data_IF_225577066435
#
_entry.id   IF_225577066435
#
_cell.length_a   1.000
_cell.length_b   1.000
_cell.length_c   1.000
_cell.angle_alpha   90.00
_cell.angle_beta   90.00
_cell.angle_gamma   90.00
#
_symmetry.space_group_name_H-M   'P 1'
#
loop_
_entity.id
_entity.type
_entity.pdbx_description
1 polymer ?
#
# COMPACT_ATOMS: atom_id res chain seq x y z
N UNK A 1 -34.45 -6.59 12.36
CA UNK A 1 -35.80 -7.18 11.65
C UNK A 1 -35.91 -8.55 12.25
N UNK A 2 -35.29 -9.57 11.45
CA UNK A 2 -35.91 -10.52 12.10
C UNK A 2 -35.70 -11.00 13.86
N UNK A 3 -34.78 -10.35 14.37
CA UNK A 3 -35.30 -10.38 16.45
C UNK A 3 -36.21 -10.01 16.46
N UNK A 4 -36.55 -8.47 16.35
CA UNK A 4 -37.53 -7.47 16.32
C UNK A 4 -38.85 -7.67 16.20
N UNK A 5 -39.03 -8.69 15.51
CA UNK A 5 -40.57 -9.45 15.32
C UNK A 5 -41.24 -8.01 14.32
N UNK A 6 -40.53 -7.48 14.18
CA UNK A 6 -41.87 -6.27 13.23
C UNK A 6 -41.64 -6.54 11.65
N UNK A 7 -42.94 -6.60 11.01
CA UNK A 7 -43.06 -6.46 9.96
C UNK A 7 -41.76 -6.07 8.68
N UNK A 8 -41.73 -7.37 8.22
CA UNK A 8 -40.74 -7.12 6.67
C UNK A 8 -41.23 -5.74 6.15
N UNK A 9 -40.48 -4.86 5.27
CA UNK A 9 -40.92 -4.11 4.59
C UNK A 9 -40.75 -4.80 3.53
N UNK A 10 -41.50 -4.58 2.29
CA UNK A 10 -41.80 -4.55 0.94
C UNK A 10 -40.70 -4.74 0.21
N UNK A 11 -39.69 -4.03 0.11
CA UNK A 11 -38.68 -3.70 -0.50
C UNK A 11 -37.61 -3.42 0.02
N UNK A 12 -36.08 -4.00 0.04
CA UNK A 12 -35.05 -3.52 0.18
C UNK A 12 -34.75 -2.72 -0.77
N UNK A 13 -33.74 -1.70 -0.55
CA UNK A 13 -32.86 -0.88 -1.40
C UNK A 13 -31.36 -0.53 -0.74
N UNK A 14 -30.73 -1.36 -1.42
CA UNK A 14 -29.22 -1.80 -1.14
C UNK A 14 -28.37 -0.38 -2.09
N UNK A 15 -27.18 -0.53 -1.23
CA UNK A 15 -26.55 1.04 -1.56
C UNK A 15 -25.86 0.32 -2.66
N UNK A 16 -25.61 -1.09 -2.75
CA UNK A 16 -25.02 -1.81 -3.71
C UNK A 16 -24.95 -3.05 -4.23
N UNK A 17 -24.63 -3.65 -4.95
CA UNK A 17 -24.89 -5.28 -5.78
C UNK A 17 -24.13 -5.90 -4.19
N UNK A 18 -22.95 -5.46 -3.70
CA UNK A 18 -22.44 -6.34 -3.15
C UNK A 18 -23.60 -6.45 -1.53
N UNK A 19 -24.17 -5.63 -1.02
CA UNK A 19 -24.66 -5.38 0.41
C UNK A 19 -26.25 -6.01 -0.13
N UNK A 20 -26.91 -5.62 -1.52
CA UNK A 20 -28.04 -6.88 -2.38
C UNK A 20 -27.62 -8.13 -1.56
N UNK A 21 -26.48 -8.84 -2.64
CA UNK A 21 -26.26 -10.00 -2.64
C UNK A 21 -26.19 -10.84 -1.37
N UNK A 22 -25.24 -10.23 -0.17
CA UNK A 22 -25.24 -10.32 1.57
C UNK A 22 -26.54 -10.29 1.69
N UNK A 23 -27.47 -9.74 1.37
CA UNK A 23 -29.02 -9.34 1.86
C UNK A 23 -29.50 -10.64 1.48
N UNK A 24 -29.74 -10.82 0.19
CA UNK A 24 -30.54 -12.49 0.06
C UNK A 24 -29.95 -13.79 0.13
N UNK A 25 -28.20 -13.97 0.20
CA UNK A 25 -27.94 -14.95 0.96
C UNK A 25 -28.09 -14.91 2.74
N UNK A 26 -27.81 -13.94 3.12
CA UNK A 26 -28.48 -14.25 4.81
C UNK A 26 -30.18 -14.20 5.01
N UNK A 27 -30.84 -13.73 4.06
CA UNK A 27 -32.10 -13.78 3.86
C UNK A 27 -32.55 -15.43 3.58
N UNK A 28 -31.51 -16.62 2.51
CA UNK A 28 -32.23 -17.54 2.31
C UNK A 28 -31.50 -18.39 4.19
N UNK A 29 -30.79 -18.10 4.36
CA UNK A 29 -30.11 -18.75 5.63
C UNK A 29 -31.01 -18.76 6.39
N UNK A 30 -31.74 -17.66 6.90
CA UNK A 30 -32.74 -16.81 8.05
C UNK A 30 -34.36 -17.78 7.27
N UNK A 31 -34.54 -18.45 5.88
CA UNK A 31 -35.25 -19.28 5.52
C UNK A 31 -36.56 -18.25 4.30
N UNK A 32 -36.36 -17.35 4.60
CA UNK A 32 -37.18 -16.01 3.62
C UNK A 32 -36.44 -15.98 2.23
N UNK A 33 -37.70 -16.15 1.17
CA UNK A 33 -37.29 -16.18 0.16
C UNK A 33 -37.56 -14.86 -0.76
N UNK A 34 -36.49 -14.61 -1.27
CA UNK A 34 -36.74 -13.34 -2.10
C UNK A 34 -36.95 -13.55 -3.74
N UNK A 35 -37.96 -12.86 -4.32
CA UNK A 35 -38.53 -12.06 -4.14
C UNK A 35 -39.86 -12.22 -3.30
N UNK A 36 -40.05 -13.35 -3.39
CA UNK A 36 -41.55 -13.56 -2.30
C UNK A 36 -41.83 -13.00 -1.23
N UNK A 37 -40.92 -13.00 -0.57
CA UNK A 37 -41.06 -12.60 1.32
C UNK A 37 -41.03 -10.82 1.16
N UNK A 38 -40.07 -10.57 0.28
CA UNK A 38 -39.56 -9.52 0.38
C UNK A 38 -38.98 -9.39 -1.48
N UNK A 39 -38.38 -7.70 -1.87
CA UNK A 39 -38.26 -7.79 -2.97
C UNK A 39 -36.36 -7.10 -2.38
N UNK A 40 -35.77 -7.22 -3.58
CA UNK A 40 -33.97 -6.71 -3.18
C UNK A 40 -33.65 -5.98 -4.61
N UNK A 41 -33.10 -4.61 -4.54
CA UNK A 41 -32.62 -4.29 -5.38
C UNK A 41 -31.12 -3.64 -4.76
N UNK A 42 -30.00 -3.78 -5.98
CA UNK A 42 -28.48 -2.99 -5.79
C UNK A 42 -28.48 -2.31 -6.87
N UNK A 43 -27.22 -1.93 -6.66
CA UNK A 43 -26.76 -0.54 -7.69
C UNK A 43 -25.22 -0.58 -7.97
N UNK A 44 -24.74 -0.32 -9.04
CA UNK A 44 -23.16 -0.86 -9.81
C UNK A 44 -23.15 -1.46 -10.64
N UNK A 45 -24.35 -2.06 -10.95
CA UNK A 45 -24.41 -3.32 -12.30
C UNK A 45 -23.33 -4.20 -12.04
N UNK A 46 -22.67 -4.72 -11.08
CA UNK A 46 -21.55 -5.67 -10.51
C UNK A 46 -21.94 -6.87 -11.52
N UNK A 47 -20.60 -7.93 -12.06
CA UNK A 47 -21.06 -9.25 -12.46
C UNK A 47 -22.11 -9.99 -11.46
N UNK A 48 -21.74 -10.11 -10.44
CA UNK A 48 -22.29 -10.56 -9.66
C UNK A 48 -23.75 -10.60 -9.47
N UNK A 49 -24.28 -9.41 -9.42
CA UNK A 49 -26.14 -8.86 -9.75
C UNK A 49 -26.62 -10.00 -10.93
N UNK A 50 -25.88 -10.28 -11.99
CA UNK A 50 -26.65 -10.78 -12.94
C UNK A 50 -25.93 -12.37 -12.75
N UNK A 51 -25.15 -13.05 -11.72
CA UNK A 51 -25.01 -14.25 -11.50
C UNK A 51 -25.23 -14.61 -10.21
N UNK A 52 -25.76 -14.13 -9.42
CA UNK A 52 -26.28 -14.01 -8.55
C UNK A 52 -27.51 -14.81 -7.80
N UNK A 53 -28.30 -15.67 -7.44
CA UNK A 53 -29.50 -16.20 -7.17
C UNK A 53 -30.43 -16.52 -6.45
N UNK A 54 -31.35 -15.11 -6.16
CA UNK A 54 -31.80 -15.00 -7.45
C UNK A 54 -31.18 -13.73 -8.03
N UNK A 55 -31.31 -13.72 -9.28
CA UNK A 55 -30.59 -12.35 -10.46
C UNK A 55 -31.21 -11.19 -9.27
N UNK A 56 -29.91 -10.31 -9.23
CA UNK A 56 -29.68 -8.88 -8.34
C UNK A 56 -30.59 -8.04 -9.57
N UNK A 57 -31.44 -7.16 -9.07
CA UNK A 57 -32.24 -5.88 -9.99
C UNK A 57 -31.23 -5.14 -9.51
N UNK A 58 -30.55 -4.32 -10.71
CA UNK A 58 -29.55 -3.24 -10.40
C UNK A 58 -29.77 -1.75 -11.14
N UNK A 59 -28.57 -0.98 -10.88
CA UNK A 59 -28.64 0.23 -11.87
C UNK A 59 -27.04 0.05 -12.16
N UNK A 60 -27.12 0.51 -13.40
CA UNK A 60 -25.41 0.60 -14.08
C UNK A 60 -25.38 2.11 -14.03
N UNK A 61 -24.61 2.68 -13.22
CA UNK A 61 -24.26 3.94 -13.09
C UNK A 61 -22.92 4.46 -14.16
N UNK A 62 -22.76 3.70 -15.33
CA UNK A 62 -22.16 3.71 -16.69
C UNK A 62 -20.65 3.96 -16.03
N UNK A 63 -20.09 3.25 -15.19
CA UNK A 63 -18.49 3.56 -14.32
C UNK A 63 -17.51 4.46 -15.36
N UNK A 64 -17.75 2.75 -16.63
CA UNK A 64 -16.52 3.38 -17.46
C UNK A 64 -16.55 4.56 -18.16
N UNK A 65 -17.47 4.97 -18.37
CA UNK A 65 -17.88 6.66 -19.34
C UNK A 65 -17.71 7.77 -17.92
N UNK A 66 -17.71 7.48 -16.42
CA UNK A 66 -17.42 8.42 -15.44
C UNK A 66 -15.88 8.87 -15.58
N UNK A 67 -15.57 7.86 -15.37
CA UNK A 67 -13.85 7.73 -16.04
C UNK A 67 -13.47 8.47 -16.79
N UNK A 68 -13.67 8.25 -18.04
CA UNK A 68 -13.52 8.66 -19.17
C UNK A 68 -13.89 10.26 -19.57
N UNK A 69 -15.08 10.36 -19.33
CA UNK A 69 -15.55 12.10 -19.02
C UNK A 69 -15.05 12.92 -18.36
N UNK A 70 -14.59 12.38 -16.96
CA UNK A 70 -13.86 13.10 -15.73
C UNK A 70 -12.34 13.06 -16.49
N UNK A 71 -11.76 12.18 -17.31
CA UNK A 71 -10.10 12.37 -18.12
C UNK A 71 -10.55 13.80 -19.39
N UNK A 72 -11.66 13.85 -20.10
CA UNK A 72 -11.90 14.32 -20.80
C UNK A 72 -12.23 16.18 -19.81
N UNK A 73 -12.97 16.13 -19.64
CA UNK A 73 -13.43 17.67 -18.93
C UNK A 73 -11.50 18.25 -18.23
N UNK A 74 -10.51 17.02 -17.47
CA UNK A 74 -9.62 17.33 -17.67
C UNK A 74 -8.83 17.56 -18.46
N UNK A 75 -8.63 16.88 -19.53
CA UNK A 75 -7.52 17.74 -20.80
C UNK A 75 -8.16 19.20 -21.29
N UNK A 76 -9.35 19.28 -21.36
CA UNK A 76 -10.03 20.66 -21.52
C UNK A 76 -10.14 21.76 -20.71
N UNK A 77 -10.09 21.44 -19.47
CA UNK A 77 -9.91 22.52 -18.76
C UNK A 77 -7.93 22.63 -19.03
N UNK A 78 -7.25 21.92 -18.76
CA UNK A 78 -5.57 22.19 -18.82
C UNK A 78 -5.18 22.50 -20.35
N UNK A 79 -6.38 22.00 -21.28
CA UNK A 79 -5.89 22.98 -22.65
C UNK A 79 -6.43 24.28 -22.82
N UNK A 80 -7.29 25.05 -21.33
CA UNK A 80 -7.65 25.74 -21.51
C UNK A 80 -8.94 26.59 -22.58
N UNK A 81 -9.44 24.91 -23.33
CA UNK A 81 -10.79 25.02 -23.95
C UNK A 81 -11.89 24.52 -23.32
N UNK A 82 -12.03 24.18 -21.98
CA UNK A 82 -13.53 23.54 -20.99
C UNK A 82 -13.41 24.93 -19.92
N UNK A 83 -14.85 24.50 -19.56
CA UNK A 83 -15.86 24.88 -18.59
C UNK A 83 -15.33 23.74 -17.85
N UNK A 84 -15.59 23.91 -16.34
CA UNK A 84 -15.48 23.90 -15.18
C UNK A 84 -17.41 23.05 -14.63
N UNK A 85 -17.83 22.87 -15.58
CA UNK A 85 -19.48 22.39 -15.63
C UNK A 85 -19.98 21.00 -15.43
N UNK A 86 -20.63 21.30 -14.37
CA UNK A 86 -20.99 19.66 -13.99
C UNK A 86 -21.60 19.22 -15.59
N UNK A 87 -21.41 18.26 -15.78
CA UNK A 87 -22.02 16.61 -16.06
C UNK A 87 -22.44 15.30 -15.78
N UNK A 88 -23.66 15.53 -15.77
CA UNK A 88 -24.63 14.43 -15.78
C UNK A 88 -24.34 13.18 -16.59
N UNK A 89 -24.37 11.84 -16.13
CA UNK A 89 -24.22 10.77 -16.58
C UNK A 89 -25.74 10.31 -16.58
N UNK A 90 -26.05 9.80 -17.52
CA UNK A 90 -27.26 8.38 -17.86
C UNK A 90 -27.16 7.22 -16.98
N UNK A 91 -27.87 6.97 -15.95
CA UNK A 91 -28.12 5.59 -15.78
C UNK A 91 -29.10 4.95 -15.83
N UNK A 92 -28.61 3.54 -16.16
CA UNK A 92 -29.68 2.19 -16.89
C UNK A 92 -30.56 1.35 -15.49
N UNK A 93 -31.53 1.26 -15.28
CA UNK A 93 -32.47 0.75 -14.49
C UNK A 93 -32.17 -0.81 -15.53
N UNK A 94 -31.85 -2.05 -14.21
CA UNK A 94 -31.64 -2.91 -14.50
C UNK A 94 -32.64 -4.09 -14.30
N UNK A 95 -33.42 -4.30 -14.32
CA UNK A 95 -34.81 -5.38 -13.81
C UNK A 95 -34.69 -6.88 -13.65
N UNK A 96 -34.25 -7.04 -12.73
CA UNK A 96 -33.85 -9.15 -12.78
C UNK A 96 -34.95 -9.57 -11.78
N UNK A 97 -34.73 -10.83 -11.17
CA UNK A 97 -35.23 -11.57 -10.40
C UNK A 97 -35.66 -10.89 -8.83
N UNK A 98 -34.70 -10.57 -8.48
CA UNK A 98 -34.87 -10.06 -6.83
C UNK A 98 -36.23 -9.04 -6.98
N UNK A 99 -36.43 -8.63 -7.90
CA UNK A 99 -37.54 -7.35 -7.71
C UNK A 99 -39.01 -7.83 -8.30
N UNK A 100 -38.82 -9.70 -8.88
CA UNK A 100 -39.91 -10.35 -9.00
C UNK A 100 -40.00 -10.01 -10.65
N UNK A 101 -39.26 -9.30 -11.32
CA UNK A 101 -38.97 -9.65 -12.73
C UNK A 101 -38.40 -10.94 -13.60
N UNK A 102 -39.01 -11.53 -14.60
CA UNK A 102 -38.04 -12.59 -15.49
C UNK A 102 -36.58 -12.26 -15.58
N UNK A 103 -35.86 -12.97 -15.63
CA UNK A 103 -34.51 -12.72 -16.17
C UNK A 103 -34.56 -12.79 -17.52
N UNK A 104 -33.83 -11.85 -17.65
CA UNK A 104 -33.52 -11.14 -18.95
C UNK A 104 -32.43 -11.86 -20.09
N UNK A 105 -31.64 -11.90 -19.05
CA UNK A 105 -30.21 -12.46 -19.77
C UNK A 105 -29.79 -14.12 -19.83
N UNK A 106 -29.06 -14.58 -20.94
CA UNK A 106 -28.69 -15.54 -20.82
C UNK A 106 -27.06 -15.25 -20.51
N UNK A 107 -26.84 -15.70 -19.15
CA UNK A 107 -25.59 -15.53 -18.58
C UNK A 107 -24.84 -17.09 -18.48
N UNK A 108 -23.23 -16.63 -18.92
CA UNK A 108 -22.20 -17.52 -19.53
C UNK A 108 -21.94 -17.76 -17.70
N UNK A 109 -22.52 -18.89 -17.31
CA UNK A 109 -21.80 -19.21 -16.19
C UNK A 109 -20.54 -20.13 -15.78
N UNK A 110 -20.43 -20.68 -17.25
CA UNK A 110 -19.00 -21.68 -17.31
C UNK A 110 -18.16 -20.34 -17.86
N UNK A 111 -18.28 -19.61 -18.63
CA UNK A 111 -16.95 -18.28 -18.20
C UNK A 111 -17.22 -18.08 -17.20
N UNK A 112 -17.94 -17.47 -16.63
CA UNK A 112 -17.91 -16.84 -15.18
C UNK A 112 -17.16 -17.59 -13.91
N UNK A 113 -17.48 -18.76 -13.82
CA UNK A 113 -16.57 -19.75 -13.14
C UNK A 113 -15.28 -19.92 -13.51
N UNK A 114 -14.70 -19.90 -14.72
CA UNK A 114 -13.49 -20.26 -15.13
C UNK A 114 -12.70 -18.71 -14.41
N UNK A 115 -13.21 -17.68 -14.91
CA UNK A 115 -12.47 -16.15 -14.55
C UNK A 115 -12.63 -16.17 -13.17
N UNK A 116 -13.60 -17.02 -12.19
CA UNK A 116 -13.65 -16.66 -10.82
C UNK A 116 -12.75 -17.63 -10.35
N UNK A 117 -12.06 -18.52 -10.74
CA UNK A 117 -11.17 -20.12 -10.64
C UNK A 117 -9.79 -19.34 -11.15
N UNK A 118 -9.89 -18.69 -12.27
CA UNK A 118 -8.83 -17.77 -12.69
C UNK A 118 -8.14 -17.17 -11.45
N UNK A 119 -9.08 -16.06 -11.39
CA UNK A 119 -8.95 -14.70 -9.85
C UNK A 119 -8.64 -15.67 -8.61
N UNK A 120 -8.99 -16.01 -8.19
CA UNK A 120 -8.70 -17.20 -7.01
C UNK A 120 -7.43 -17.68 -7.33
N UNK A 121 -6.88 -18.50 -7.97
CA UNK A 121 -5.25 -19.04 -8.29
C UNK A 121 -4.54 -17.90 -8.20
N UNK A 122 -4.98 -16.58 -9.22
CA UNK A 122 -3.50 -15.70 -9.41
C UNK A 122 -3.60 -14.66 -7.59
N UNK A 123 -4.78 -14.75 -6.94
CA UNK A 123 -4.62 -14.06 -5.87
C UNK A 123 -3.94 -14.77 -4.37
N UNK A 124 -3.95 -16.39 -4.69
CA UNK A 124 -3.12 -17.42 -3.82
C UNK A 124 -2.06 -17.11 -4.06
N UNK A 125 -1.66 -17.14 -5.54
CA UNK A 125 -0.11 -16.55 -5.87
C UNK A 125 0.64 -15.46 -5.89
N UNK A 126 -0.07 -14.18 -5.32
CA UNK A 126 -0.08 -12.96 -5.12
C UNK A 126 0.26 -13.14 -3.52
N UNK A 127 -0.66 -13.42 -2.67
CA UNK A 127 -0.63 -13.73 -1.14
C UNK A 127 0.60 -14.83 -0.63
N UNK A 128 0.99 -15.83 -1.43
CA UNK A 128 2.40 -16.50 -1.21
C UNK A 128 3.50 -15.60 -2.18
N UNK A 129 3.10 -15.17 -3.07
CA UNK A 129 4.71 -14.12 -3.10
C UNK A 129 4.81 -12.90 -1.92
N UNK A 130 3.68 -12.28 -1.49
CA UNK A 130 3.86 -11.19 -0.32
C UNK A 130 4.29 -11.83 1.04
N UNK A 131 3.76 -13.46 1.16
CA UNK A 131 4.69 -14.17 2.30
C UNK A 131 5.71 -14.24 2.28
N UNK A 132 6.41 -14.63 0.80
CA UNK A 132 7.82 -14.87 0.84
C UNK A 132 8.48 -13.29 0.96
N UNK A 133 7.96 -11.69 0.27
CA UNK A 133 8.51 -11.07 0.83
C UNK A 133 8.35 -10.67 2.04
N UNK A 134 7.68 -10.75 2.75
CA UNK A 134 7.73 -10.03 4.36
C UNK A 134 8.60 -11.20 4.63
N UNK A 135 8.74 -12.22 4.93
CA UNK A 135 9.64 -13.17 5.54
C UNK A 135 11.39 -13.00 4.73
N UNK A 136 11.52 -12.44 3.61
CA UNK A 136 12.84 -11.60 3.27
C UNK A 136 13.02 -10.48 3.40
N UNK A 137 12.37 -9.42 4.03
CA UNK A 137 11.99 -8.61 4.25
C UNK A 137 12.84 -8.38 6.18
N UNK A 138 12.50 -9.87 6.95
CA UNK A 138 12.53 -9.65 7.79
C UNK A 138 13.90 -10.42 8.61
N UNK A 139 14.44 -11.27 7.51
CA UNK A 139 15.99 -11.15 7.63
C UNK A 139 17.04 -9.95 7.16
N UNK A 140 16.74 -8.93 6.79
CA UNK A 140 17.30 -7.93 6.42
C UNK A 140 17.86 -7.13 7.91
N UNK A 141 19.24 -6.65 7.66
CA UNK A 141 19.86 -6.09 9.09
C UNK A 141 20.29 -4.75 8.70
N UNK A 142 20.24 -4.12 7.26
CA UNK A 142 20.87 -2.96 6.89
C UNK A 142 19.67 -2.23 6.30
N UNK A 143 19.15 -1.30 6.17
CA UNK A 143 18.52 -0.33 5.57
C UNK A 143 18.15 -0.44 4.13
N UNK A 144 19.73 -0.93 3.31
CA UNK A 144 20.13 -0.85 2.16
C UNK A 144 19.27 -2.36 1.28
N UNK A 145 20.04 -3.38 2.08
CA UNK A 145 19.46 -4.43 2.06
C UNK A 145 17.75 -4.98 1.88
N UNK A 146 17.18 -3.74 2.88
CA UNK A 146 15.72 -3.78 3.22
C UNK A 146 15.12 -3.49 2.04
N UNK A 147 16.04 -2.06 1.25
CA UNK A 147 15.22 -1.56 0.17
C UNK A 147 15.47 -2.41 -1.24
N UNK A 148 16.41 -2.76 -1.02
CA UNK A 148 17.56 -3.62 -2.40
C UNK A 148 16.12 -4.53 -2.52
N UNK A 149 15.38 -5.42 -1.48
CA UNK A 149 14.72 -6.63 -1.58
C UNK A 149 13.48 -6.17 -1.92
N UNK A 150 12.76 -4.90 -1.07
CA UNK A 150 12.00 -4.84 -1.99
C UNK A 150 11.70 -3.85 -2.99
N UNK A 151 12.84 -3.43 -3.82
CA UNK A 151 12.98 -2.75 -5.15
C UNK A 151 12.71 -4.20 -5.69
N UNK A 152 13.83 -5.19 -6.13
CA UNK A 152 13.66 -6.38 -6.61
C UNK A 152 12.31 -7.25 -6.93
N UNK A 153 11.67 -6.73 -5.85
CA UNK A 153 9.81 -7.61 -5.72
C UNK A 153 9.01 -6.22 -6.72
N UNK A 154 9.26 -5.21 -6.03
CA UNK A 154 8.04 -4.55 -7.06
C UNK A 154 8.61 -4.41 -8.44
N UNK A 155 9.64 -4.10 -8.62
CA UNK A 155 10.30 -4.33 -9.90
C UNK A 155 9.74 -5.57 -10.92
N UNK A 156 9.44 -6.91 -10.06
CA UNK A 156 9.47 -7.74 -10.83
C UNK A 156 7.99 -7.57 -11.37
N UNK A 157 7.24 -6.60 -10.43
CA UNK A 157 5.58 -6.55 -10.75
C UNK A 157 5.52 -5.22 -11.83
N UNK A 158 6.08 -5.10 -12.60
CA UNK A 158 6.27 -4.12 -13.52
C UNK A 158 6.46 -2.53 -13.13
N UNK A 159 7.37 -2.40 -12.23
CA UNK A 159 7.76 -1.04 -11.93
C UNK A 159 9.13 -1.12 -12.62
N UNK A 160 9.55 0.60 -13.53
CA UNK A 160 10.55 0.76 -13.71
C UNK A 160 11.56 1.79 -13.22
N UNK A 161 11.57 2.28 -11.88
CA UNK A 161 12.34 2.71 -10.67
C UNK A 161 11.60 2.23 -9.34
N UNK A 162 11.90 2.17 -8.21
CA UNK A 162 12.08 2.38 -6.95
C UNK A 162 13.43 3.26 -6.64
N UNK A 163 12.46 4.26 -5.88
CA UNK A 163 13.36 5.59 -4.94
C UNK A 163 12.36 5.95 -3.64
N UNK A 164 13.84 5.62 -2.54
CA UNK A 164 13.42 5.97 -1.30
C UNK A 164 14.08 7.02 -0.31
N UNK A 165 13.56 8.04 -0.43
CA UNK A 165 13.54 9.37 0.76
C UNK A 165 13.46 9.10 2.30
N UNK A 166 14.17 9.56 2.95
CA UNK A 166 14.09 9.80 4.10
C UNK A 166 14.72 10.97 5.34
N UNK A 167 14.33 10.89 6.20
CA UNK A 167 14.49 12.44 6.73
C UNK A 167 16.03 11.93 7.33
N UNK A 168 16.91 12.85 7.78
CA UNK A 168 18.39 12.93 8.13
C UNK A 168 18.30 11.94 9.44
N UNK A 169 17.50 11.69 10.11
CA UNK A 169 17.15 10.95 11.49
C UNK A 169 17.24 10.33 11.54
N UNK A 170 15.80 9.51 10.54
CA UNK A 170 15.73 7.91 10.36
C UNK A 170 17.22 7.45 9.60
N UNK A 171 18.02 8.21 8.90
CA UNK A 171 19.20 7.79 8.31
C UNK A 171 19.89 7.46 9.45
N UNK A 172 20.42 8.25 9.94
CA UNK A 172 21.24 8.86 11.33
C UNK A 172 20.92 7.64 12.53
N UNK A 173 19.70 6.90 12.39
CA UNK A 173 18.85 6.54 13.92
C UNK A 173 19.51 7.15 14.73
N UNK A 174 18.81 8.20 15.19
CA UNK A 174 19.08 9.23 16.39
C UNK A 174 18.31 8.53 17.19
N UNK A 175 18.78 8.88 18.64
CA UNK A 175 18.33 8.44 19.99
C UNK A 175 16.93 9.54 20.11
N UNK A 176 17.18 10.95 19.65
CA UNK A 176 16.63 12.23 19.84
C UNK A 176 15.86 12.62 18.48
N UNK A 177 15.29 11.46 17.39
CA UNK A 177 14.91 11.87 16.58
C UNK A 177 13.72 12.15 16.32
N UNK A 178 13.47 13.65 15.88
CA UNK A 178 12.10 14.50 15.96
C UNK A 178 11.23 14.47 14.29
N UNK A 179 10.38 13.26 14.09
CA UNK A 179 9.67 13.27 12.91
C UNK A 179 8.54 14.28 13.15
N UNK A 180 8.14 14.95 12.10
CA UNK A 180 6.94 15.70 11.52
C UNK A 180 5.80 15.05 11.40
N UNK A 181 4.50 15.75 12.23
CA UNK A 181 3.27 14.95 11.44
C UNK A 181 3.02 15.61 10.14
N UNK A 182 3.01 16.71 9.92
CA UNK A 182 2.71 16.89 8.22
C UNK A 182 3.69 17.77 7.44
N UNK A 183 3.67 17.51 6.28
CA UNK A 183 4.53 17.89 5.89
C UNK A 183 5.93 17.60 5.53
N UNK A 184 6.79 18.09 4.21
CA UNK A 184 8.33 17.64 4.53
C UNK A 184 8.93 18.70 4.18
N UNK A 185 10.04 18.74 4.41
CA UNK A 185 11.43 19.43 4.46
C UNK A 185 12.67 18.81 3.98
N UNK A 186 12.43 19.85 2.74
CA UNK A 186 13.45 19.22 1.47
C UNK A 186 14.90 19.24 2.06
N UNK A 187 15.26 20.62 3.30
CA UNK A 187 16.52 20.42 3.60
C UNK A 187 16.91 19.77 4.83
N UNK A 188 16.04 18.85 5.39
CA UNK A 188 15.75 17.80 6.15
C UNK A 188 16.01 16.23 5.43
N UNK A 189 15.91 15.86 4.01
CA UNK A 189 15.89 15.21 3.33
C UNK A 189 16.94 14.03 2.75
N UNK A 190 17.21 13.25 2.61
CA UNK A 190 18.17 12.50 1.94
C UNK A 190 17.68 11.37 1.27
N UNK A 191 18.68 10.99 0.13
CA UNK A 191 18.37 9.71 -0.45
C UNK A 191 18.42 8.46 0.05
N UNK A 192 18.03 7.56 0.51
CA UNK A 192 17.90 6.22 1.47
C UNK A 192 18.51 5.26 -0.34
N UNK A 193 18.09 4.82 -1.01
CA UNK A 193 18.45 3.97 -2.23
C UNK A 193 17.51 4.57 -3.63
N UNK A 194 18.14 4.37 -4.57
CA UNK A 194 17.42 4.57 -5.77
C UNK A 194 18.21 3.23 -6.60
N UNK A 195 17.15 2.67 -7.35
CA UNK A 195 17.41 1.68 -8.26
C UNK A 195 16.32 2.09 -9.12
N UNK A 196 17.00 1.46 -10.53
CA UNK A 196 15.92 2.13 -12.08
C UNK A 196 16.36 1.06 -13.23
N UNK A 197 15.50 0.61 -14.13
CA UNK A 197 15.70 -0.14 -14.64
C UNK A 197 16.52 -0.11 -16.04
N UNK A 198 16.67 1.54 -16.05
CA UNK A 198 17.68 1.40 -17.56
C UNK A 198 18.91 1.56 -16.89
N UNK A 199 18.96 2.23 -15.79
CA UNK A 199 20.44 2.80 -15.40
C UNK A 199 20.97 2.01 -14.08
N UNK A 200 20.18 1.00 -13.57
CA UNK A 200 20.60 0.16 -12.42
C UNK A 200 20.41 1.14 -11.05
N UNK A 201 21.20 0.36 -10.08
CA UNK A 201 21.70 1.58 -8.63
C UNK A 201 22.08 2.21 -8.80
N UNK A 202 21.85 3.42 -8.55
CA UNK A 202 21.95 5.44 -8.56
C UNK A 202 22.10 5.79 -7.24
N UNK A 203 23.27 6.56 -7.19
CA UNK A 203 23.92 6.97 -5.72
C UNK A 203 23.12 8.84 -6.44
N UNK A 204 22.77 9.02 -5.31
CA UNK A 204 22.48 10.91 -5.71
C UNK A 204 22.99 11.66 -3.96
N UNK A 205 23.84 12.73 -4.05
CA UNK A 205 24.21 13.47 -3.25
C UNK A 205 22.93 14.51 -2.71
N UNK A 206 21.83 14.58 -3.14
CA UNK A 206 21.27 15.19 -2.34
C UNK A 206 19.14 15.18 -3.53
N UNK A 207 18.38 15.08 -2.68
CA UNK A 207 16.89 15.18 -3.16
C UNK A 207 16.86 15.63 -4.12
N UNK A 208 17.47 17.06 -4.52
CA UNK A 208 17.35 17.85 -5.87
C UNK A 208 17.79 17.25 -7.00
N UNK A 209 19.12 16.63 -6.92
CA UNK A 209 19.82 15.83 -7.86
C UNK A 209 18.99 14.77 -7.97
N UNK A 210 18.34 14.21 -7.31
CA UNK A 210 17.24 12.66 -7.73
C UNK A 210 15.97 13.39 -8.60
N UNK A 211 15.49 14.88 -7.97
CA UNK A 211 14.63 15.32 -8.62
C UNK A 211 14.78 15.53 -10.15
N UNK A 212 16.17 16.39 -10.53
CA UNK A 212 16.55 16.59 -11.84
C UNK A 212 16.84 15.49 -12.70
N UNK A 213 16.98 14.08 -11.95
CA UNK A 213 17.27 12.85 -12.76
C UNK A 213 15.70 12.63 -13.34
N UNK A 214 14.64 12.64 -12.35
CA UNK A 214 13.42 12.11 -12.69
C UNK A 214 12.74 13.15 -13.78
N UNK A 215 13.30 14.57 -13.78
CA UNK A 215 13.05 15.25 -14.69
C UNK A 215 13.50 15.18 -16.02
N UNK A 216 14.81 14.46 -16.29
CA UNK A 216 15.04 13.90 -17.35
C UNK A 216 15.14 12.71 -18.07
N UNK A 217 14.43 12.10 -17.93
CA UNK A 217 13.78 11.05 -17.89
C UNK A 217 12.47 11.30 -18.77
N UNK A 218 12.18 10.27 -19.90
CA UNK A 218 11.02 10.24 -21.20
C UNK A 218 9.94 11.08 -20.50
N UNK A 219 9.11 12.08 -20.79
CA UNK A 219 8.24 12.89 -20.73
C UNK A 219 6.68 12.05 -20.29
N UNK A 220 7.15 11.03 -21.01
CA UNK A 220 5.50 9.76 -20.61
C UNK A 220 6.06 8.84 -19.46
N UNK A 221 6.23 9.33 -18.29
CA UNK A 221 6.81 8.98 -17.47
C UNK A 221 5.43 8.98 -16.16
N UNK A 222 5.33 8.58 -15.47
CA UNK A 222 4.13 8.47 -14.47
C UNK A 222 5.47 7.90 -13.18
N UNK A 223 5.16 9.32 -11.93
CA UNK A 223 6.01 9.14 -10.74
C UNK A 223 4.68 8.67 -10.18
N UNK A 224 4.51 7.76 -8.65
CA UNK A 224 3.35 7.78 -7.81
C UNK A 224 4.75 7.69 -6.83
N UNK A 225 3.98 8.80 -5.38
CA UNK A 225 4.71 8.86 -4.26
C UNK A 225 4.02 8.15 -3.13
N UNK A 226 4.62 7.22 -2.37
CA UNK A 226 3.85 6.36 -1.04
C UNK A 226 4.56 7.00 -0.04
N UNK A 227 4.08 7.73 0.64
CA UNK A 227 4.72 8.27 2.58
C UNK A 227 4.83 6.93 3.27
N UNK A 228 6.04 7.49 3.73
CA UNK A 228 6.22 6.35 4.78
C UNK A 228 5.77 6.99 6.42
N UNK A 229 5.46 6.31 6.95
CA UNK A 229 4.86 6.57 8.74
C UNK A 229 5.17 4.99 9.62
N UNK A 230 5.98 6.03 10.74
CA UNK A 230 5.87 4.89 11.84
C UNK A 230 4.31 5.82 12.77
N UNK A 231 3.70 4.78 12.75
CA UNK A 231 2.19 5.91 13.25
C UNK A 231 1.74 7.10 12.63
N UNK A 232 2.00 8.23 12.88
CA UNK A 232 1.46 9.53 12.61
C UNK A 232 2.52 10.32 12.31
N UNK A 233 3.72 9.47 12.32
CA UNK A 233 4.77 10.74 11.94
C UNK A 233 5.13 10.49 10.49
N UNK A 234 5.58 11.00 9.69
CA UNK A 234 6.35 10.84 8.34
C UNK A 234 7.62 10.70 9.12
N UNK A 235 8.35 9.63 8.52
CA UNK A 235 9.97 9.33 8.14
C UNK A 235 10.44 9.66 6.54
N UNK A 236 9.86 9.31 5.42
CA UNK A 236 10.34 9.66 4.51
C UNK A 236 9.24 9.20 3.21
N UNK A 237 9.64 8.83 2.26
CA UNK A 237 8.30 8.46 0.96
C UNK A 237 9.50 7.61 0.09
N UNK A 238 8.98 6.64 -0.68
CA UNK A 238 9.09 5.62 -1.60
C UNK A 238 8.15 6.38 -3.11
N UNK A 239 8.86 6.50 -4.24
CA UNK A 239 8.56 7.23 -5.00
C UNK A 239 9.03 5.84 -6.00
N UNK A 240 8.03 5.55 -6.70
CA UNK A 240 7.46 4.49 -7.75
C UNK A 240 7.69 5.05 -9.22
N UNK A 241 8.29 4.69 -10.17
CA UNK A 241 8.53 4.91 -11.61
C UNK A 241 7.28 3.87 -12.55
N UNK A 242 6.52 4.57 -13.11
CA UNK A 242 5.70 3.37 -13.95
C UNK A 242 5.09 2.23 -13.37
N UNK A 243 5.17 2.56 -12.30
CA UNK A 243 4.01 1.41 -11.82
C UNK A 243 2.72 0.33 -12.42
N UNK A 244 3.14 -0.19 -13.12
CA UNK A 244 1.99 -0.68 -13.69
C UNK A 244 0.83 -1.67 -12.86
N UNK A 245 1.57 -2.14 -11.99
CA UNK A 245 0.29 -3.05 -10.99
C UNK A 245 0.06 -2.45 -10.14
N UNK A 246 -0.60 -1.52 -9.81
CA UNK A 246 -0.86 -0.84 -8.93
C UNK A 246 -2.48 -0.80 -9.18
N UNK A 247 -2.76 -0.72 -10.91
CA UNK A 247 -3.97 -1.07 -11.55
C UNK A 247 -4.84 -2.25 -10.77
N UNK A 248 -4.47 -3.48 -10.21
CA UNK A 248 -5.17 -4.78 -10.11
C UNK A 248 -4.34 -5.60 -9.28
N UNK A 249 -3.62 -5.21 -8.00
CA UNK A 249 -3.15 -5.69 -7.05
C UNK A 249 -3.70 -5.30 -5.81
N UNK A 250 -4.43 -5.76 -4.56
CA UNK A 250 -4.98 -5.05 -3.31
C UNK A 250 -4.40 -5.29 -2.78
N UNK A 251 -2.98 -6.56 -2.76
CA UNK A 251 -2.07 -6.66 -1.84
C UNK A 251 -1.16 -5.26 -1.29
N UNK A 252 -1.10 -4.62 -2.53
CA UNK A 252 0.00 -3.22 -2.59
C UNK A 252 0.06 -3.04 -0.77
N UNK A 253 -1.07 -2.68 -0.56
CA UNK A 253 -1.04 -2.01 1.12
C UNK A 253 -0.60 -3.25 2.24
N UNK A 254 -0.49 -4.44 1.96
CA UNK A 254 0.17 -5.30 2.83
C UNK A 254 1.58 -5.43 2.52
N UNK A 255 2.35 -5.39 1.04
CA UNK A 255 3.70 -4.77 0.50
C UNK A 255 4.16 -3.93 1.20
N UNK A 256 3.44 -2.45 1.62
CA UNK A 256 4.10 -1.39 2.25
C UNK A 256 4.08 -1.79 3.29
N UNK A 257 2.91 -2.11 4.43
CA UNK A 257 3.09 -2.20 5.66
C UNK A 257 4.21 -3.05 5.83
N UNK A 258 4.52 -4.21 5.41
CA UNK A 258 5.48 -5.07 5.47
C UNK A 258 6.87 -4.17 5.27
N UNK A 259 6.88 -3.42 3.97
CA UNK A 259 7.90 -2.53 4.58
C UNK A 259 8.31 -1.62 5.56
N UNK A 260 7.17 -0.84 6.04
CA UNK A 260 6.70 -0.04 6.87
C UNK A 260 7.22 -0.92 8.63
N UNK A 261 6.81 -1.77 8.60
CA UNK A 261 6.77 -2.52 9.59
C UNK A 261 8.07 -3.05 9.91
N UNK A 262 9.11 -3.36 8.80
CA UNK A 262 10.38 -3.80 8.97
C UNK A 262 11.46 -2.39 9.48
N UNK A 263 11.12 -1.72 8.55
CA UNK A 263 11.75 -0.42 8.62
C UNK A 263 11.85 0.40 10.17
N UNK A 264 11.07 -0.01 10.32
CA UNK A 264 10.41 0.63 12.29
C UNK A 264 11.35 -0.07 12.84
N UNK A 265 11.50 -1.69 12.91
CA UNK A 265 12.21 -2.46 13.93
C UNK A 265 13.84 -2.08 13.72
N UNK A 266 14.28 -1.38 12.47
CA UNK A 266 15.61 -1.59 12.19
C UNK A 266 16.11 -0.75 12.55
N UNK A 267 15.09 0.76 12.42
CA UNK A 267 15.22 1.62 13.04
C UNK A 267 15.19 1.64 14.55
N UNK A 268 14.40 1.59 15.51
CA UNK A 268 14.89 0.89 16.99
C UNK A 268 15.85 0.39 16.77
N UNK A 269 16.49 -1.02 16.29
CA UNK A 269 17.55 -1.89 16.81
C UNK A 269 18.71 -0.74 16.56
N UNK A 270 18.87 -0.01 15.86
CA UNK A 270 19.93 0.87 15.03
C UNK A 270 19.68 2.14 16.34
N UNK A 271 19.13 2.56 16.77
CA UNK A 271 18.76 3.57 17.80
C UNK A 271 19.24 3.23 18.92
N UNK A 272 18.96 1.81 19.54
CA UNK A 272 19.73 1.31 21.00
C UNK A 272 20.55 0.54 20.44
N UNK A 273 21.45 0.79 19.36
CA UNK A 273 22.79 0.18 19.28
C UNK A 273 23.98 1.05 19.48
N UNK A 274 23.25 2.70 18.78
CA UNK A 274 23.80 4.00 18.86
C UNK A 274 23.96 4.32 20.05
N UNK A 275 22.73 4.25 21.19
CA UNK A 275 22.55 4.32 22.21
C UNK A 275 23.74 4.13 23.10
N UNK A 276 24.05 2.10 23.19
CA UNK A 276 24.90 1.71 23.98
C UNK A 276 26.48 1.90 23.86
N UNK A 277 26.37 2.39 21.94
CA UNK A 277 27.72 2.94 21.92
C UNK A 277 28.15 4.07 22.32
N UNK A 278 27.32 5.01 22.64
CA UNK A 278 27.67 6.32 23.44
C UNK A 278 27.76 6.03 25.01
N UNK A 279 26.82 5.50 25.84
CA UNK A 279 27.36 4.71 26.73
C UNK A 279 28.23 3.95 27.28
N UNK A 280 28.71 3.02 26.36
CA UNK A 280 30.21 2.74 26.63
C UNK A 280 31.15 3.43 26.53
N UNK A 281 31.28 4.19 25.68
CA UNK A 281 31.98 5.45 25.18
C UNK A 281 32.37 6.26 26.74
N UNK A 282 30.82 6.86 27.36
CA UNK A 282 30.90 7.62 28.27
C UNK A 282 31.43 6.66 29.48
N UNK A 283 31.12 5.40 29.84
CA UNK A 283 31.86 4.58 30.54
C UNK A 283 32.85 4.44 30.56
N UNK A 284 33.77 4.64 29.26
CA UNK A 284 35.18 4.20 29.21
C UNK A 284 35.88 4.92 29.37
N UNK A 285 35.63 5.97 28.52
CA UNK A 285 36.30 7.37 28.47
C UNK A 285 36.36 8.36 29.31
N UNK A 286 37.34 9.28 29.72
CA UNK A 286 37.12 10.55 30.57
C UNK A 286 37.06 11.18 29.77
N UNK A 287 35.41 12.43 30.12
CA UNK A 287 34.92 13.68 29.32
C UNK A 287 35.69 14.18 28.54
N UNK A 288 37.07 14.82 29.84
CA UNK A 288 38.05 15.97 29.61
C UNK A 288 38.89 15.55 28.18
N UNK A 289 39.78 14.62 28.80
CA UNK A 289 40.59 14.11 27.74
C UNK A 289 40.57 13.26 26.79
N UNK A 290 38.69 12.93 26.74
CA UNK A 290 38.93 11.85 25.72
C UNK A 290 39.86 10.03 25.35
N UNK A 291 40.49 10.13 26.44
CA UNK A 291 41.20 8.83 26.82
C UNK A 291 40.87 8.03 27.67
N UNK A 292 41.05 6.66 27.77
CA UNK A 292 40.35 5.71 28.47
C UNK A 292 40.11 5.95 29.98
N UNK A 293 39.28 5.79 30.93
CA UNK A 293 39.47 6.34 31.72
C UNK A 293 39.69 5.67 33.13
N UNK A 294 39.77 5.15 34.58
CA UNK A 294 40.74 4.33 35.57
C UNK A 294 39.71 3.02 35.37
N UNK A 295 38.30 3.21 34.70
CA UNK A 295 37.48 1.35 34.59
C UNK A 295 37.91 0.89 33.59
N UNK A 296 38.46 1.81 32.36
CA UNK A 296 39.09 0.90 31.35
C UNK A 296 40.10 0.74 31.05
N UNK A 297 40.72 1.27 32.00
CA UNK A 297 42.30 0.77 32.33
C UNK A 297 42.61 -0.84 32.83
N UNK A 298 41.58 -0.51 34.36
CA UNK A 298 41.62 -1.67 34.86
C UNK A 298 40.65 -3.11 34.26
N UNK A 299 39.68 -2.38 33.24
CA UNK A 299 38.35 -3.64 32.78
C UNK A 299 38.98 -4.56 31.67
N UNK A 300 39.80 -3.14 30.90
CA UNK A 300 40.15 -3.60 29.30
C UNK A 300 41.91 -3.93 29.89
N UNK A 301 42.86 -2.61 29.71
CA UNK A 301 44.07 -2.81 29.48
C UNK A 301 44.52 -3.63 30.30
N UNK A 302 44.40 -3.73 32.01
CA UNK A 302 45.35 -4.65 32.93
C UNK A 302 44.74 -5.73 32.39
N UNK A 303 44.21 -6.83 31.58
CA UNK A 303 43.96 -8.24 31.45
C UNK A 303 44.88 -7.88 30.23
N UNK A 304 44.32 -7.23 29.38
CA UNK A 304 45.58 -7.29 27.75
C UNK A 304 47.11 -7.78 28.01
N UNK A 305 47.52 -6.77 29.37
CA UNK A 305 48.95 -7.24 29.34
C UNK A 305 48.94 -8.37 30.39
N UNK A 306 48.34 -8.66 30.78
CA UNK A 306 48.18 -10.17 31.31
C UNK A 306 48.66 -11.30 30.39
N UNK A 307 47.69 -11.26 29.54
CA UNK A 307 47.89 -12.20 28.11
C UNK A 307 48.85 -12.16 27.32
N UNK A 308 50.05 -10.95 27.42
CA UNK A 308 51.24 -10.68 26.84
C UNK A 308 52.39 -11.23 27.78
N UNK A 309 52.23 -11.02 28.74
CA UNK A 309 52.94 -11.83 30.00
C UNK A 309 53.09 -13.46 29.62
N UNK A 310 52.06 -14.06 29.51
CA UNK A 310 51.85 -15.41 29.37
C UNK A 310 52.36 -15.92 27.96
N UNK A 311 52.79 -15.38 27.15
CA UNK A 311 53.45 -15.48 25.68
C UNK A 311 54.85 -15.51 25.79
#
# INVERSE_FOLDING_TARGET
WHESKKPLPDVFLCANDNIAAGLCATAEVLGYKVPQDFKVTGFDNLDKAAYFNPQITTVDNNRGNIGRNALEIFKALWNGTGDASDKYLDSEFIPAESCGCPNTGRVDYRNYIKNIIKGSVAREQEEDAVMILQKELEECNEYYDLFERYSDYIQSMKCDGVYVVGVSDLAAARNNAHFRKHGYDIDDEVVLYADDKDNGKLEFKSVNDLMQYMQSVDKNTCYMYYSLHFRDEIVGYVILRNPEFLYDHPEQFDIQSALLKKLENLFKQKVLENTNNELKNLYNHDALTGLYNRVACNEMVIPMFAELEDQ
#
